data_IF_142215899188
#
_entry.id   IF_142215899188
#
_cell.length_a   1.000
_cell.length_b   1.000
_cell.length_c   1.000
_cell.angle_alpha   90.00
_cell.angle_beta   90.00
_cell.angle_gamma   90.00
#
_symmetry.space_group_name_H-M   'P 1'
#
loop_
_entity.id
_entity.type
_entity.pdbx_description
1 polymer ?
#
# COMPACT_ATOMS: atom_id res chain seq x y z
N UNK A 1 -26.38 10.37 36.40
CA UNK A 1 -25.05 11.12 35.84
C UNK A 1 -24.60 9.83 35.94
N UNK A 2 -24.22 8.54 36.55
CA UNK A 2 -23.49 7.46 36.72
C UNK A 2 -23.83 6.65 35.22
N UNK A 3 -24.91 6.28 34.78
CA UNK A 3 -25.37 5.73 33.25
C UNK A 3 -24.53 6.19 32.44
N UNK A 4 -24.66 7.70 32.09
CA UNK A 4 -24.11 8.46 30.86
C UNK A 4 -22.73 8.42 30.58
N UNK A 5 -21.95 8.10 32.12
CA UNK A 5 -20.77 8.10 32.09
C UNK A 5 -19.94 6.85 31.34
N UNK A 6 -21.10 5.57 31.91
CA UNK A 6 -20.48 4.51 31.49
C UNK A 6 -21.07 4.02 30.09
N UNK A 7 -21.95 4.27 29.55
CA UNK A 7 -22.02 4.59 27.86
C UNK A 7 -20.72 4.82 26.80
N UNK A 8 -20.45 5.90 27.36
CA UNK A 8 -19.58 7.34 27.08
C UNK A 8 -17.98 6.15 27.58
N UNK A 9 -17.60 5.50 28.16
CA UNK A 9 -17.05 4.63 28.26
C UNK A 9 -17.12 3.27 27.50
N UNK A 10 -18.38 3.16 27.09
CA UNK A 10 -17.85 1.72 26.26
C UNK A 10 -18.03 2.37 24.34
N UNK A 11 -18.37 3.39 24.52
CA UNK A 11 -17.92 4.37 22.79
C UNK A 11 -16.80 4.23 22.54
N UNK A 12 -16.18 4.78 23.85
CA UNK A 12 -14.69 4.89 23.23
C UNK A 12 -13.57 3.48 23.29
N UNK A 13 -14.12 2.50 24.04
CA UNK A 13 -13.32 1.27 24.16
C UNK A 13 -14.17 0.82 22.47
N UNK A 14 -15.08 1.32 21.99
CA UNK A 14 -15.21 0.81 20.27
C UNK A 14 -14.71 1.44 19.56
N UNK A 15 -14.57 2.75 19.64
CA UNK A 15 -13.57 3.47 18.82
C UNK A 15 -12.15 3.00 19.05
N UNK A 16 -11.48 3.21 19.89
CA UNK A 16 -10.05 2.76 19.89
C UNK A 16 -9.82 1.20 19.52
N UNK A 17 -10.46 0.22 19.82
CA UNK A 17 -11.04 -0.94 19.10
C UNK A 17 -10.46 -1.57 17.34
N UNK A 18 -11.61 0.00 16.94
CA UNK A 18 -11.90 -0.13 15.58
C UNK A 18 -10.58 0.23 14.91
N UNK A 19 -10.24 1.79 15.70
CA UNK A 19 -8.99 2.51 15.19
C UNK A 19 -7.45 1.41 14.97
N UNK A 20 -7.71 0.52 16.15
CA UNK A 20 -6.22 -0.53 16.35
C UNK A 20 -6.25 -1.60 14.77
N UNK A 21 -7.83 -1.84 14.72
CA UNK A 21 -7.99 -3.07 13.77
C UNK A 21 -7.69 -2.14 12.56
N UNK A 22 -8.02 -0.97 12.23
CA UNK A 22 -7.79 -0.64 11.18
C UNK A 22 -6.02 -0.53 10.90
N UNK A 23 -5.58 0.18 11.39
CA UNK A 23 -4.06 0.62 11.61
C UNK A 23 -3.17 -0.94 11.71
N UNK A 24 -3.58 -1.87 12.11
CA UNK A 24 -3.08 -3.13 11.87
C UNK A 24 -3.31 -3.76 10.45
N UNK A 25 -4.65 -3.70 9.94
CA UNK A 25 -4.93 -4.15 8.69
C UNK A 25 -4.46 -3.29 7.39
N UNK A 26 -4.14 -1.95 8.01
CA UNK A 26 -3.40 -1.05 6.67
C UNK A 26 -1.73 -1.70 6.78
N UNK A 27 -1.41 -2.09 8.05
CA UNK A 27 0.13 -2.10 7.86
C UNK A 27 0.51 -3.69 7.25
N UNK A 28 -0.96 -4.76 7.35
CA UNK A 28 -0.50 -5.88 7.14
C UNK A 28 -0.76 -5.47 5.05
N UNK A 29 -1.74 -4.57 4.74
CA UNK A 29 -2.13 -4.60 3.70
C UNK A 29 -1.12 -4.27 2.44
N UNK A 30 -0.20 -2.86 3.44
CA UNK A 30 1.13 -2.28 2.68
C UNK A 30 2.39 -3.42 3.25
N UNK A 31 2.26 -4.23 4.00
CA UNK A 31 3.24 -5.58 3.54
C UNK A 31 2.88 -6.14 2.28
N UNK A 32 1.85 -6.77 2.32
CA UNK A 32 1.73 -7.75 1.37
C UNK A 32 1.70 -7.22 0.10
N UNK A 33 1.29 -5.33 -0.14
CA UNK A 33 1.63 -5.11 -1.39
C UNK A 33 3.26 -4.69 -1.60
N UNK A 34 3.83 -4.55 -0.81
CA UNK A 34 5.26 -4.31 -0.74
C UNK A 34 5.87 -6.12 -1.44
N UNK A 35 6.04 -6.63 -0.44
CA UNK A 35 6.27 -8.18 -1.05
C UNK A 35 5.65 -8.92 -2.38
N UNK A 36 4.44 -8.56 -2.79
CA UNK A 36 3.76 -8.58 -4.23
C UNK A 36 4.60 -7.91 -5.02
N UNK A 37 4.98 -6.76 -4.69
CA UNK A 37 5.57 -5.75 -5.96
C UNK A 37 6.93 -6.10 -6.41
N UNK A 38 7.67 -6.11 -5.25
CA UNK A 38 9.21 -6.94 -5.41
C UNK A 38 8.89 -7.92 -6.13
N UNK A 39 8.23 -9.20 -5.64
CA UNK A 39 8.25 -10.13 -6.69
C UNK A 39 7.63 -10.09 -7.87
N UNK A 40 6.76 -9.28 -8.54
CA UNK A 40 6.83 -8.55 -9.70
C UNK A 40 8.12 -8.18 -10.55
N UNK A 41 8.44 -6.89 -9.47
CA UNK A 41 9.90 -6.28 -10.70
C UNK A 41 11.12 -7.13 -11.12
N UNK A 42 11.03 -7.75 -9.51
CA UNK A 42 12.20 -9.48 -9.93
C UNK A 42 12.10 -10.22 -11.34
N UNK A 43 10.68 -10.49 -11.42
CA UNK A 43 10.26 -11.34 -12.39
C UNK A 43 10.30 -10.67 -13.69
N UNK A 44 9.86 -9.14 -13.84
CA UNK A 44 9.24 -8.21 -15.06
C UNK A 44 10.29 -7.62 -15.98
N UNK A 45 11.08 -7.17 -14.86
CA UNK A 45 12.53 -6.56 -15.20
C UNK A 45 13.91 -7.46 -14.61
N UNK A 46 14.02 -8.82 -14.53
CA UNK A 46 14.77 -9.65 -14.57
C UNK A 46 15.72 -8.50 -12.92
N UNK A 47 15.32 -7.99 -12.24
CA UNK A 47 15.89 -7.28 -11.18
C UNK A 47 16.48 -8.31 -10.52
N UNK A 48 18.20 -8.54 -9.95
CA UNK A 48 18.90 -9.25 -9.73
C UNK A 48 19.19 -8.64 -8.04
N UNK A 49 19.25 -7.16 -8.33
CA UNK A 49 19.93 -6.34 -7.20
C UNK A 49 18.82 -6.18 -5.62
N UNK A 50 19.02 -5.58 -4.48
CA UNK A 50 18.04 -5.58 -3.75
C UNK A 50 16.78 -4.47 -3.87
N UNK A 51 15.78 -5.08 -4.25
CA UNK A 51 14.66 -3.99 -3.94
C UNK A 51 14.13 -3.49 -2.60
N UNK A 52 14.35 -2.29 -2.53
CA UNK A 52 13.47 -1.60 -1.19
C UNK A 52 12.27 -0.92 -1.98
N UNK A 53 11.18 -0.84 -0.86
CA UNK A 53 10.22 0.16 -0.58
C UNK A 53 10.42 1.60 -0.48
N UNK A 54 10.52 2.16 -1.33
CA UNK A 54 10.59 3.91 -1.22
C UNK A 54 9.51 4.44 -0.60
N UNK A 55 8.23 3.99 -1.05
CA UNK A 55 7.07 4.55 -1.07
C UNK A 55 5.90 3.58 -0.94
N UNK A 56 4.97 4.05 -0.32
CA UNK A 56 3.78 2.63 -0.58
C UNK A 56 2.43 3.79 0.08
N UNK A 57 1.45 4.19 -1.05
CA UNK A 57 0.66 5.35 -1.29
C UNK A 57 -0.85 4.54 -0.94
N UNK A 58 -1.81 5.22 -0.84
CA UNK A 58 -3.40 4.64 -1.24
C UNK A 58 -3.77 6.17 -1.82
N UNK A 59 -3.86 5.85 -2.78
CA UNK A 59 -5.01 7.23 -3.58
C UNK A 59 -5.78 7.79 -2.96
N UNK A 60 -6.04 9.17 -2.86
CA UNK A 60 -6.87 10.01 -1.81
C UNK A 60 -7.96 9.67 -1.98
N UNK A 61 -8.77 9.55 -3.55
CA UNK A 61 -9.85 9.56 -3.92
C UNK A 61 -10.18 8.05 -5.18
N UNK A 62 -11.33 7.43 -4.44
CA UNK A 62 -12.07 6.39 -5.55
C UNK A 62 -10.79 5.35 -5.33
N UNK A 63 -9.57 5.10 -5.48
CA UNK A 63 -8.88 4.02 -6.13
C UNK A 63 -9.33 2.45 -4.72
N UNK A 64 -9.54 1.50 -5.74
CA UNK A 64 -9.13 0.06 -4.42
C UNK A 64 -7.57 0.00 -4.44
N UNK A 65 -6.92 0.46 -4.67
CA UNK A 65 -5.26 -0.19 -5.12
C UNK A 65 -4.35 0.74 -3.98
N UNK A 66 -3.26 0.48 -4.10
CA UNK A 66 -2.25 0.67 -3.66
C UNK A 66 -0.72 1.00 -4.85
N UNK A 67 -0.49 2.49 -4.60
CA UNK A 67 0.54 2.90 -4.91
C UNK A 67 2.18 2.36 -4.37
N UNK A 68 2.76 1.79 -5.31
CA UNK A 68 4.14 1.35 -4.61
C UNK A 68 5.31 1.58 -5.58
N UNK A 69 6.30 2.27 -4.85
CA UNK A 69 7.51 2.64 -5.22
C UNK A 69 8.61 1.81 -4.71
N UNK A 70 9.04 1.08 -5.44
CA UNK A 70 10.46 0.42 -5.77
C UNK A 70 11.99 0.75 -6.15
N UNK A 71 12.98 1.03 -5.93
CA UNK A 71 14.32 1.33 -5.91
C UNK A 71 14.70 0.26 -5.92
N UNK A 72 15.90 -0.37 -6.68
CA UNK A 72 17.14 -0.98 -6.12
C UNK A 72 18.76 -0.11 -5.91
N UNK A 73 19.67 -1.28 -5.77
CA UNK A 73 20.57 -0.48 -5.33
C UNK A 73 20.99 1.03 -5.85
N UNK A 74 21.04 0.72 -7.09
CA UNK A 74 21.76 1.76 -7.81
C UNK A 74 20.74 3.26 -7.99
N UNK A 75 19.11 3.48 -7.15
CA UNK A 75 18.48 4.36 -7.49
C UNK A 75 17.43 4.29 -8.52
N UNK A 76 17.61 3.53 -8.92
CA UNK A 76 16.34 2.89 -10.52
C UNK A 76 15.10 3.02 -9.85
N UNK A 77 13.80 3.51 -10.07
CA UNK A 77 12.74 3.53 -9.83
C UNK A 77 11.82 2.95 -10.48
N UNK A 78 10.77 1.95 -9.71
CA UNK A 78 9.67 1.21 -10.85
C UNK A 78 8.60 1.65 -9.68
N UNK A 79 7.52 1.52 -10.56
CA UNK A 79 6.32 2.64 -9.96
C UNK A 79 5.00 1.56 -10.60
N UNK A 80 4.63 0.73 -9.55
CA UNK A 80 3.79 -0.39 -9.88
C UNK A 80 2.17 0.22 -8.55
N UNK A 81 0.96 0.00 -8.84
CA UNK A 81 -0.19 -0.03 -8.75
C UNK A 81 -0.92 -1.09 -8.33
N UNK A 82 -1.04 -1.64 -7.16
CA UNK A 82 -1.96 -2.75 -6.72
C UNK A 82 -2.64 -3.20 -6.36
N UNK A 83 -3.75 -3.63 -6.45
CA UNK A 83 -4.77 -4.33 -6.35
C UNK A 83 -5.05 -5.51 -5.31
N UNK A 84 -5.55 -5.55 -3.93
CA UNK A 84 -5.32 -6.71 -3.27
C UNK A 84 -6.70 -7.09 -2.83
N UNK A 85 -7.10 -8.29 -2.37
CA UNK A 85 -8.23 -9.17 -2.53
C UNK A 85 -8.76 -8.79 -1.01
N UNK A 86 -9.46 -9.28 -0.57
CA UNK A 86 -10.01 -9.98 0.67
C UNK A 86 -8.80 -10.32 1.48
N UNK A 87 -8.32 -11.57 1.26
CA UNK A 87 -7.05 -12.15 1.43
C UNK A 87 -5.82 -12.06 1.66
N UNK A 88 -5.65 -10.38 0.96
CA UNK A 88 -4.24 -9.68 0.24
C UNK A 88 -3.45 -10.45 -0.47
N UNK A 89 -4.57 -11.21 -1.37
CA UNK A 89 -3.78 -11.68 -2.71
C UNK A 89 -4.14 -10.68 -3.52
N UNK A 90 -3.35 -10.61 -4.98
CA UNK A 90 -2.66 -10.06 -5.80
C UNK A 90 -4.39 -9.89 -6.98
N UNK A 91 -4.98 -9.11 -7.19
CA UNK A 91 -5.87 -9.45 -8.23
C UNK A 91 -5.67 -8.44 -9.24
N UNK A 92 -5.18 -7.59 -9.44
CA UNK A 92 -4.69 -6.43 -10.37
C UNK A 92 -3.29 -5.79 -9.97
N UNK A 93 -2.67 -5.87 -11.13
CA UNK A 93 -1.13 -4.91 -11.45
C UNK A 93 -1.10 -4.37 -12.16
N UNK A 94 -0.65 -2.95 -12.34
CA UNK A 94 -0.93 -1.88 -13.43
C UNK A 94 0.77 -1.62 -13.06
N UNK A 95 1.84 -1.90 -14.35
CA UNK A 95 2.85 -1.15 -14.03
C UNK A 95 2.80 -0.04 -14.83
N UNK A 96 3.58 1.36 -14.38
CA UNK A 96 3.63 2.89 -14.97
C UNK A 96 5.23 3.20 -14.88
N UNK A 97 5.57 2.14 -14.73
CA UNK A 97 7.34 2.41 -14.96
C UNK A 97 7.77 3.27 -15.58
N UNK A 98 7.51 2.71 -16.95
CA UNK A 98 7.87 3.32 -18.50
C UNK A 98 7.03 4.83 -18.59
N UNK A 99 5.66 4.37 -18.29
CA UNK A 99 4.95 5.94 -18.55
C UNK A 99 5.58 7.17 -17.77
N UNK A 100 5.76 6.60 -16.39
CA UNK A 100 6.37 7.81 -15.59
C UNK A 100 7.72 8.24 -15.66
N UNK A 101 8.36 7.26 -16.35
CA UNK A 101 9.94 7.35 -17.14
C UNK A 101 9.83 8.43 -18.47
N UNK A 102 8.57 7.92 -19.25
CA UNK A 102 8.61 9.09 -20.45
C UNK A 102 8.38 10.15 -20.63
N UNK A 103 7.20 10.23 -19.17
CA UNK A 103 6.37 11.44 -18.43
C UNK A 103 5.00 11.56 -19.28
N UNK A 104 4.74 10.50 -19.56
CA UNK A 104 2.94 10.04 -20.09
C UNK A 104 2.08 9.75 -18.36
N UNK A 105 2.88 9.16 -17.80
CA UNK A 105 1.68 9.08 -16.13
C UNK A 105 2.66 10.11 -15.26
N UNK A 106 1.33 10.24 -14.59
CA UNK A 106 1.56 10.72 -13.50
C UNK A 106 1.55 9.80 -12.16
N UNK A 107 2.75 10.08 -11.28
CA UNK A 107 2.50 8.88 -10.20
C UNK A 107 3.16 9.68 -8.97
N UNK A 108 1.99 9.87 -8.01
CA UNK A 108 1.93 11.18 -6.73
C UNK A 108 2.60 10.55 -5.71
N UNK A 109 2.35 8.94 -5.25
CA UNK A 109 3.14 8.60 -4.39
C UNK A 109 4.79 8.83 -4.84
N UNK A 110 5.64 9.02 -3.87
CA UNK A 110 6.92 9.44 -3.81
C UNK A 110 7.40 9.25 -2.26
#
# INVERSE_FOLDING_TARGET
MKRTRAGLLILMIILTGASLKYVITEHQNKQAVRTLGMKYVRKEYAEGDTLKAAATCKPLFGGSGYQLVLKNSHGEAYYVLIVLGPERNLVTLNDLTLGVRSGSSMFPCR
#
